data_IF_402810095939
#
_entry.id   IF_402810095939
#
_cell.length_a   1.000
_cell.length_b   1.000
_cell.length_c   1.000
_cell.angle_alpha   90.00
_cell.angle_beta   90.00
_cell.angle_gamma   90.00
#
_symmetry.space_group_name_H-M   'P 1'
#
loop_
_entity.id
_entity.type
_entity.pdbx_description
1 polymer ?
#
# COMPACT_ATOMS: atom_id res chain seq x y z
N UNK A 1 -11.39 17.85 3.68
CA UNK A 1 -12.37 17.38 3.20
C UNK A 1 -13.20 16.46 4.29
N UNK A 2 -14.09 17.02 4.41
CA UNK A 2 -14.85 16.33 5.64
C UNK A 2 -15.56 14.53 5.06
N UNK A 3 -15.32 14.37 6.07
CA UNK A 3 -15.39 12.47 6.40
C UNK A 3 -16.58 12.06 5.60
N UNK A 4 -17.54 12.73 5.03
CA UNK A 4 -19.16 12.71 4.60
C UNK A 4 -17.85 12.55 2.88
N UNK A 5 -17.35 13.75 2.24
CA UNK A 5 -17.45 13.85 0.78
C UNK A 5 -16.26 13.05 0.94
N UNK A 6 -15.66 12.45 1.26
CA UNK A 6 -14.55 11.07 1.34
C UNK A 6 -15.64 9.67 0.80
N UNK A 7 -16.68 9.86 1.37
CA UNK A 7 -17.09 8.64 1.75
C UNK A 7 -18.08 8.41 0.28
N UNK A 8 -18.47 9.82 0.29
CA UNK A 8 -19.20 10.39 -1.03
C UNK A 8 -18.18 9.85 -2.32
N UNK A 9 -17.16 10.50 -2.44
CA UNK A 9 -16.30 10.40 -3.51
C UNK A 9 -16.39 8.74 -3.80
N UNK A 10 -15.82 7.98 -2.64
CA UNK A 10 -15.43 6.96 -3.22
C UNK A 10 -16.26 5.74 -3.69
N UNK A 11 -17.59 5.99 -2.84
CA UNK A 11 -18.71 5.23 -3.94
C UNK A 11 -19.45 5.48 -4.86
N UNK A 12 -19.16 6.83 -5.25
CA UNK A 12 -19.28 7.25 -6.67
C UNK A 12 -18.43 6.89 -7.59
N UNK A 13 -16.74 7.00 -7.28
CA UNK A 13 -15.71 6.09 -8.20
C UNK A 13 -16.16 4.88 -8.19
N UNK A 14 -16.79 3.93 -7.20
CA UNK A 14 -16.96 2.33 -7.43
C UNK A 14 -18.26 2.67 -8.36
N UNK A 15 -19.45 3.20 -8.20
CA UNK A 15 -20.37 3.06 -9.50
C UNK A 15 -20.21 3.42 -10.58
N UNK A 16 -19.61 4.70 -10.53
CA UNK A 16 -19.07 4.66 -11.96
C UNK A 16 -17.88 3.94 -13.22
N UNK A 17 -17.45 3.06 -12.10
CA UNK A 17 -16.30 2.30 -12.66
C UNK A 17 -17.12 0.97 -13.04
N UNK A 18 -17.67 0.70 -11.89
CA UNK A 18 -18.78 -0.85 -11.97
C UNK A 18 -19.68 -0.71 -13.35
N UNK A 19 -20.60 0.46 -13.30
CA UNK A 19 -21.74 0.87 -14.48
C UNK A 19 -21.43 0.59 -15.23
N UNK A 20 -19.51 1.31 -15.98
CA UNK A 20 -19.38 1.11 -16.82
C UNK A 20 -18.54 0.33 -17.62
N UNK A 21 -18.53 -0.35 -16.61
CA UNK A 21 -17.75 -1.95 -17.08
C UNK A 21 -18.92 -2.87 -16.98
N UNK A 22 -20.22 -3.04 -16.78
CA UNK A 22 -20.89 -3.65 -16.86
C UNK A 22 -21.77 -3.04 -18.14
N UNK A 23 -22.08 -1.92 -18.85
CA UNK A 23 -22.50 -1.21 -19.75
C UNK A 23 -21.26 -1.47 -21.14
N UNK A 24 -20.46 -1.37 -20.76
CA UNK A 24 -19.57 -2.02 -21.69
C UNK A 24 -19.62 -3.45 -22.18
N UNK A 25 -19.67 -4.25 -21.37
CA UNK A 25 -19.71 -5.87 -21.53
C UNK A 25 -20.93 -6.28 -22.35
N UNK A 26 -21.90 -5.41 -21.55
CA UNK A 26 -23.60 -5.63 -22.27
C UNK A 26 -23.60 -5.38 -23.49
N UNK A 27 -22.85 -3.98 -23.97
CA UNK A 27 -22.64 -3.38 -25.56
C UNK A 27 -21.73 -4.59 -26.27
N UNK A 28 -20.92 -5.11 -26.00
CA UNK A 28 -20.28 -6.15 -26.23
C UNK A 28 -21.57 -7.17 -26.67
N UNK A 29 -22.11 -7.62 -25.98
CA UNK A 29 -23.24 -8.91 -26.55
C UNK A 29 -24.24 -8.30 -27.22
N UNK A 30 -24.04 -6.98 -27.73
CA UNK A 30 -25.47 -6.95 -28.46
C UNK A 30 -24.82 -5.99 -29.96
N UNK A 31 -25.34 -6.46 -30.72
CA UNK A 31 -24.98 -6.55 -32.33
C UNK A 31 -25.19 -5.00 -32.66
N UNK A 32 -24.60 -3.80 -32.05
CA UNK A 32 -24.67 -2.72 -32.27
C UNK A 32 -23.73 -2.27 -33.56
N UNK A 33 -24.04 -0.59 -33.75
CA UNK A 33 -23.15 -0.14 -34.95
C UNK A 33 -21.93 -0.01 -34.30
N UNK A 34 -20.95 -0.15 -35.76
CA UNK A 34 -19.38 0.28 -35.30
C UNK A 34 -18.85 1.52 -34.31
N UNK A 35 -19.73 2.56 -34.80
CA UNK A 35 -19.16 3.68 -33.82
C UNK A 35 -19.64 3.21 -32.16
N UNK A 36 -21.03 3.04 -31.90
CA UNK A 36 -21.38 2.40 -30.99
C UNK A 36 -20.08 1.41 -30.61
N UNK A 37 -20.29 0.58 -30.78
CA UNK A 37 -19.09 -0.43 -30.31
C UNK A 37 -17.73 0.02 -29.51
N UNK A 38 -17.37 0.83 -30.88
CA UNK A 38 -15.73 1.50 -30.35
C UNK A 38 -15.93 3.03 -29.51
N UNK A 39 -17.50 3.64 -29.05
CA UNK A 39 -17.35 4.10 -28.10
C UNK A 39 -17.32 3.31 -26.88
N UNK A 40 -18.35 1.97 -26.38
CA UNK A 40 -17.82 1.04 -24.99
C UNK A 40 -16.66 0.17 -25.47
N UNK A 41 -16.19 0.62 -26.01
CA UNK A 41 -14.65 -0.37 -25.83
C UNK A 41 -13.75 0.87 -25.39
N UNK A 42 -13.83 1.81 -25.55
CA UNK A 42 -13.08 3.00 -25.30
C UNK A 42 -13.64 3.39 -23.54
N UNK A 43 -14.76 3.45 -23.28
CA UNK A 43 -15.35 3.03 -22.13
C UNK A 43 -14.81 2.47 -21.32
N UNK A 44 -14.81 1.31 -21.48
CA UNK A 44 -14.80 -0.03 -20.96
C UNK A 44 -13.17 -0.11 -20.34
N UNK A 45 -12.56 0.30 -21.60
CA UNK A 45 -10.49 0.31 -21.25
C UNK A 45 -10.45 1.84 -20.11
N UNK A 46 -11.06 2.81 -20.20
CA UNK A 46 -10.78 3.86 -19.45
C UNK A 46 -11.78 3.39 -18.01
N UNK A 47 -12.71 2.43 -17.96
CA UNK A 47 -13.12 2.35 -17.05
C UNK A 47 -11.96 0.95 -15.86
N UNK A 48 -11.34 0.14 -17.00
CA UNK A 48 -10.44 -0.63 -16.60
C UNK A 48 -9.52 0.25 -15.71
N UNK A 49 -8.77 1.31 -16.64
CA UNK A 49 -7.47 1.62 -15.79
C UNK A 49 -8.10 2.75 -14.58
N UNK A 50 -8.86 3.40 -14.36
CA UNK A 50 -9.45 4.57 -13.08
C UNK A 50 -9.35 2.82 -12.57
N UNK A 51 -9.96 1.71 -12.34
CA UNK A 51 -10.68 0.12 -11.68
C UNK A 51 -9.08 0.10 -10.75
N UNK A 52 -7.67 0.03 -11.80
CA UNK A 52 -6.44 -0.25 -11.06
C UNK A 52 -6.16 0.73 -10.96
N UNK A 53 -6.35 2.23 -10.58
CA UNK A 53 -5.81 3.22 -10.06
C UNK A 53 -6.60 3.51 -8.59
N UNK A 54 -5.53 3.26 -7.68
CA UNK A 54 -5.95 3.49 -5.86
C UNK A 54 -6.74 5.01 -6.13
N UNK A 55 -5.50 6.00 -6.56
CA UNK A 55 -5.84 7.61 -6.16
C UNK A 55 -7.88 7.32 -6.58
N UNK A 56 -8.05 6.86 -8.03
CA UNK A 56 -9.41 6.69 -8.52
C UNK A 56 -10.31 6.63 -7.27
N UNK A 57 -10.12 5.50 -6.22
CA UNK A 57 -11.10 6.23 -4.87
C UNK A 57 -10.24 6.45 -3.63
N UNK A 58 -9.37 6.93 -3.86
CA UNK A 58 -8.82 7.80 -2.38
C UNK A 58 -7.43 8.55 -3.12
N UNK A 59 -8.38 9.80 -3.49
CA UNK A 59 -7.70 10.82 -3.67
C UNK A 59 -6.41 11.33 -3.08
N UNK A 60 -6.19 11.06 -1.66
CA UNK A 60 -5.06 11.61 -0.60
C UNK A 60 -3.65 10.90 -1.56
N UNK A 61 -3.93 9.45 -1.86
CA UNK A 61 -2.87 8.87 -2.25
C UNK A 61 -2.21 9.01 -3.60
N UNK A 62 -3.02 10.33 -4.66
CA UNK A 62 -2.64 10.24 -5.88
C UNK A 62 -1.28 11.57 -5.35
N UNK A 63 -1.43 12.68 -6.72
CA UNK A 63 -0.98 13.54 -6.97
C UNK A 63 -0.90 14.79 -6.36
N UNK A 64 -0.17 15.53 -5.68
CA UNK A 64 -0.77 16.74 -4.65
C UNK A 64 -0.10 18.19 -5.34
N UNK A 65 -0.57 19.12 -5.23
CA UNK A 65 0.11 20.90 -5.25
C UNK A 65 0.16 20.55 -4.07
N UNK A 66 1.96 21.08 -4.03
CA UNK A 66 2.20 21.88 -3.00
C UNK A 66 3.89 22.21 -3.05
N UNK A 67 3.99 23.52 -3.00
CA UNK A 67 4.85 24.14 -3.24
C UNK A 67 6.33 23.48 -2.54
N UNK A 68 7.01 22.77 -3.18
CA UNK A 68 8.61 22.27 -2.92
C UNK A 68 9.63 23.10 -2.60
N UNK A 69 9.90 24.52 -2.55
CA UNK A 69 10.00 25.35 -2.30
C UNK A 69 10.10 25.83 -0.28
N UNK A 70 9.02 25.08 -0.35
CA UNK A 70 8.73 25.60 1.79
C UNK A 70 9.36 24.04 1.90
N UNK A 71 9.45 23.36 1.48
CA UNK A 71 10.13 22.19 2.32
C UNK A 71 11.78 22.03 2.28
N UNK A 72 11.81 22.09 3.76
CA UNK A 72 13.72 22.19 4.10
C UNK A 72 13.79 20.88 4.79
N UNK A 73 15.17 20.68 4.42
CA UNK A 73 15.74 19.34 5.13
C UNK A 73 15.29 19.23 6.78
N UNK A 74 15.04 17.92 6.61
CA UNK A 74 14.57 17.97 7.59
C UNK A 74 14.98 16.62 8.65
N UNK A 75 15.12 16.44 10.14
CA UNK A 75 15.13 15.10 10.72
C UNK A 75 14.23 15.12 12.05
N UNK A 76 13.13 13.91 12.04
CA UNK A 76 12.77 14.23 13.70
C UNK A 76 13.78 14.15 14.82
N UNK A 77 13.17 14.67 15.46
CA UNK A 77 13.73 14.43 17.06
C UNK A 77 14.04 12.89 17.59
N UNK A 78 14.89 12.53 17.94
CA UNK A 78 15.50 11.46 18.33
C UNK A 78 15.42 9.61 17.28
N UNK A 79 15.34 10.28 15.81
CA UNK A 79 15.55 9.49 14.79
C UNK A 79 16.16 8.63 15.07
N UNK A 80 15.97 7.18 15.32
CA UNK A 80 16.47 5.79 16.01
C UNK A 80 16.68 4.57 14.95
N UNK A 81 15.96 5.38 13.58
CA UNK A 81 16.05 4.18 12.25
C UNK A 81 16.07 5.01 11.31
N UNK A 82 16.75 4.14 10.11
CA UNK A 82 17.20 4.67 8.81
C UNK A 82 16.91 3.75 7.63
N UNK A 83 16.43 4.11 6.60
CA UNK A 83 16.04 3.22 5.45
C UNK A 83 16.48 3.69 3.86
N UNK A 84 17.06 3.78 3.42
CA UNK A 84 17.78 4.01 2.40
C UNK A 84 16.46 3.47 0.93
N UNK A 85 16.23 4.68 0.10
CA UNK A 85 15.49 4.16 -0.70
C UNK A 85 16.35 5.08 -2.01
N UNK A 86 15.88 4.31 -3.28
CA UNK A 86 16.29 4.56 -4.71
C UNK A 86 15.25 5.40 -5.09
N UNK A 87 15.61 6.60 -5.56
CA UNK A 87 14.68 7.87 -6.01
C UNK A 87 15.15 8.42 -7.06
N UNK A 88 14.64 8.76 -8.65
CA UNK A 88 15.46 9.09 -9.68
C UNK A 88 15.41 10.44 -9.73
N UNK A 89 17.11 11.30 -9.90
CA UNK A 89 16.81 12.57 -9.70
C UNK A 89 17.41 13.39 -8.69
N UNK A 90 18.85 13.20 -8.72
CA UNK A 90 19.50 14.34 -7.20
C UNK A 90 18.92 15.67 -7.30
N UNK A 91 19.36 15.80 -6.21
CA UNK A 91 18.72 16.95 -5.41
C UNK A 91 17.33 16.83 -5.38
N UNK A 92 16.26 16.04 -5.55
CA UNK A 92 15.15 16.18 -5.39
C UNK A 92 14.28 15.84 -3.99
N UNK A 93 13.56 16.68 -3.55
CA UNK A 93 13.08 16.29 -2.10
C UNK A 93 12.35 15.88 -1.94
N UNK A 94 12.13 14.63 -0.56
CA UNK A 94 11.31 13.15 -0.41
C UNK A 94 10.73 14.00 0.86
N UNK A 95 9.95 14.32 0.78
CA UNK A 95 8.62 14.13 2.36
C UNK A 95 8.66 12.82 2.75
N UNK A 96 8.96 12.54 3.70
CA UNK A 96 8.81 11.59 4.30
C UNK A 96 7.96 11.30 5.73
N UNK A 97 6.83 10.36 6.31
CA UNK A 97 6.23 10.54 7.01
C UNK A 97 6.22 9.24 7.64
N UNK A 98 6.34 8.69 9.05
CA UNK A 98 5.78 7.24 9.80
C UNK A 98 5.02 7.49 11.16
N UNK A 99 4.12 6.10 11.37
CA UNK A 99 3.48 6.19 12.81
C UNK A 99 4.57 6.66 14.32
N UNK A 100 3.95 6.83 14.90
CA UNK A 100 4.86 7.06 16.50
C UNK A 100 5.06 5.74 16.76
N UNK A 101 6.55 5.68 18.00
CA UNK A 101 6.96 4.28 18.21
C UNK A 101 5.80 3.95 19.42
N UNK A 102 5.52 2.60 19.66
CA UNK A 102 4.64 1.94 20.84
C UNK A 102 4.75 2.90 21.94
N UNK A 103 4.01 3.36 22.45
CA UNK A 103 3.99 4.50 24.01
C UNK A 103 2.93 3.44 24.97
N UNK A 104 3.00 3.67 26.09
CA UNK A 104 1.92 3.27 27.13
C UNK A 104 0.30 3.53 26.67
N UNK A 105 0.58 4.70 26.24
CA UNK A 105 -1.02 5.23 25.60
C UNK A 105 -1.47 4.90 24.43
N UNK A 106 -0.54 4.28 23.46
CA UNK A 106 -0.81 3.57 22.16
C UNK A 106 -1.08 2.86 21.92
N UNK A 107 -1.18 1.36 23.17
CA UNK A 107 -1.19 0.01 22.59
C UNK A 107 -2.81 -0.24 21.43
N UNK A 108 -3.65 0.34 21.29
CA UNK A 108 -4.85 0.48 20.30
C UNK A 108 -4.85 1.22 19.52
N UNK A 109 -4.24 1.25 18.47
CA UNK A 109 -4.41 2.28 17.75
C UNK A 109 -4.91 1.53 16.69
N UNK A 110 -6.47 2.05 16.73
CA UNK A 110 -7.62 1.45 15.69
C UNK A 110 -7.74 3.19 14.06
N UNK A 111 -6.90 3.88 14.65
CA UNK A 111 -7.09 5.07 14.00
C UNK A 111 -6.03 5.64 13.27
N UNK A 112 -5.53 5.71 12.18
CA UNK A 112 -4.37 6.55 11.32
C UNK A 112 -4.17 8.07 12.19
N UNK A 113 -4.86 8.49 12.33
CA UNK A 113 -5.39 10.15 13.31
C UNK A 113 -4.10 10.35 14.97
N UNK A 114 -4.51 9.01 15.17
CA UNK A 114 -3.59 8.29 16.51
C UNK A 114 -2.50 7.90 16.20
N UNK A 115 -2.22 7.22 14.92
CA UNK A 115 -1.07 6.72 14.93
C UNK A 115 0.18 7.60 14.32
N UNK A 116 -0.76 8.90 13.39
CA UNK A 116 0.59 9.69 13.26
C UNK A 116 0.61 10.62 13.98
N UNK A 117 -0.14 11.56 15.35
CA UNK A 117 -0.20 12.41 16.26
C UNK A 117 -0.28 13.56 15.42
N UNK A 118 1.10 14.09 15.66
CA UNK A 118 1.09 15.92 15.19
C UNK A 118 2.22 15.63 14.29
N UNK A 119 2.27 14.36 13.22
CA UNK A 119 3.10 14.16 12.66
C UNK A 119 4.97 14.44 12.66
N UNK A 120 4.93 14.22 13.90
CA UNK A 120 6.46 14.63 14.75
C UNK A 120 7.42 13.82 13.95
N UNK A 121 7.16 12.54 13.81
CA UNK A 121 7.89 11.26 13.01
C UNK A 121 7.82 11.44 11.48
N UNK A 122 8.54 12.89 11.14
CA UNK A 122 8.26 12.80 9.46
C UNK A 122 9.73 14.02 9.16
N UNK A 123 9.96 14.17 8.56
CA UNK A 123 11.32 15.27 7.64
C UNK A 123 11.21 15.08 6.42
N UNK A 124 11.97 15.89 5.93
CA UNK A 124 12.34 16.03 4.59
C UNK A 124 13.53 15.57 4.10
N UNK A 125 13.93 14.61 2.94
CA UNK A 125 15.52 14.16 2.78
C UNK A 125 15.46 14.98 1.40
N UNK A 126 17.09 14.71 1.02
CA UNK A 126 17.08 15.23 -0.55
C UNK A 126 18.03 14.18 -1.33
N UNK A 127 17.48 13.93 -1.96
CA UNK A 127 18.39 12.94 -3.16
C UNK A 127 20.17 13.12 -3.28
N UNK A 128 20.47 11.91 -2.99
CA UNK A 128 21.97 11.86 -3.28
C UNK A 128 22.31 11.93 -4.87
N UNK A 129 23.60 12.01 -5.21
CA UNK A 129 24.04 12.24 -6.19
C UNK A 129 23.90 10.34 -6.97
N UNK A 130 23.91 9.41 -6.35
CA UNK A 130 23.99 8.06 -6.38
C UNK A 130 22.36 7.52 -6.62
N UNK A 131 21.46 8.82 -6.58
CA UNK A 131 19.92 8.72 -6.93
C UNK A 131 19.43 7.62 -5.72
N UNK A 132 20.29 7.58 -4.47
CA UNK A 132 19.79 7.09 -3.19
C UNK A 132 19.19 8.52 -2.37
N UNK A 133 18.23 8.23 -1.55
CA UNK A 133 18.19 9.13 -0.29
C UNK A 133 17.84 8.21 0.98
N UNK A 134 18.05 8.70 2.04
CA UNK A 134 18.12 8.07 3.88
C UNK A 134 16.74 9.04 4.25
N UNK A 135 16.06 8.14 4.69
CA UNK A 135 15.39 7.97 5.71
C UNK A 135 15.49 8.31 6.70
N UNK A 136 15.02 9.65 7.77
CA UNK A 136 15.63 9.06 9.05
C UNK A 136 14.41 9.11 10.10
N UNK A 137 13.55 8.14 10.82
CA UNK A 137 12.79 8.22 11.66
C UNK A 137 13.22 7.71 12.97
N UNK A 138 11.99 7.72 13.65
CA UNK A 138 11.79 7.26 14.74
C UNK A 138 11.17 5.54 14.84
N UNK A 139 11.57 4.55 14.94
CA UNK A 139 10.91 3.17 14.36
C UNK A 139 9.70 3.35 15.15
N UNK A 140 8.60 3.17 13.48
CA UNK A 140 7.42 3.30 13.34
C UNK A 140 6.66 1.88 13.95
N UNK A 141 5.49 1.96 14.53
CA UNK A 141 4.53 0.67 15.26
C UNK A 141 3.65 0.58 13.89
N UNK A 142 3.17 -1.16 13.91
CA UNK A 142 2.26 -1.36 13.44
C UNK A 142 0.96 -1.07 13.76
N UNK A 143 -0.42 -0.94 12.93
CA UNK A 143 -1.60 -0.16 13.74
C UNK A 143 -2.19 -0.48 12.58
N UNK A 144 -3.78 -0.55 13.33
CA UNK A 144 -4.91 -1.32 12.38
C UNK A 144 -5.67 0.05 12.17
N UNK A 145 -6.72 -0.45 10.78
CA UNK A 145 -7.43 0.65 10.21
C UNK A 145 -8.48 -0.12 10.09
N UNK A 146 -9.86 0.32 9.49
CA UNK A 146 -10.95 -0.19 9.57
C UNK A 146 -11.21 -0.80 8.62
N UNK A 147 -10.93 -0.82 7.40
CA UNK A 147 -10.97 -0.99 6.01
C UNK A 147 -10.09 -1.96 5.59
N UNK A 148 -8.69 -1.56 5.93
CA UNK A 148 -7.83 -2.84 5.21
C UNK A 148 -7.06 -3.89 6.42
N UNK A 149 -7.59 -3.88 7.62
CA UNK A 149 -6.54 -4.31 8.67
C UNK A 149 -5.56 -3.73 9.21
N UNK A 150 -4.94 -5.00 9.83
CA UNK A 150 -3.24 -4.51 10.26
C UNK A 150 -2.62 -3.93 9.37
N UNK A 151 -2.20 -3.10 9.41
CA UNK A 151 -0.76 -2.69 8.80
C UNK A 151 0.64 -2.88 9.34
N UNK A 152 1.22 -3.32 8.95
CA UNK A 152 3.03 -3.53 9.41
C UNK A 152 4.04 -2.58 9.72
N UNK A 153 4.46 -1.86 9.93
CA UNK A 153 5.32 -0.98 10.36
C UNK A 153 5.65 -0.29 9.16
N UNK A 154 5.80 0.84 8.77
CA UNK A 154 5.91 1.66 7.02
C UNK A 154 6.68 2.55 7.62
N UNK A 155 7.05 3.14 6.17
CA UNK A 155 7.20 5.06 6.20
C UNK A 155 6.34 4.80 4.58
N UNK A 156 5.53 6.03 5.10
CA UNK A 156 4.85 7.10 3.63
C UNK A 156 5.99 8.21 3.21
N UNK A 157 6.22 7.90 2.08
CA UNK A 157 6.97 9.15 1.25
C UNK A 157 6.48 9.78 -0.15
N UNK A 158 6.56 10.79 -0.35
CA UNK A 158 6.45 11.61 -1.45
C UNK A 158 7.59 12.43 -2.33
N UNK A 159 7.51 11.93 -3.44
CA UNK A 159 8.74 12.83 -4.13
C UNK A 159 8.39 14.26 -4.92
N UNK A 160 9.33 14.92 -4.57
CA UNK A 160 8.78 16.41 -5.20
C UNK A 160 9.47 16.54 -6.52
N UNK A 161 8.21 16.84 -7.97
CA UNK A 161 8.65 17.09 -8.99
C UNK A 161 8.62 18.64 -9.72
N UNK A 162 9.43 19.12 -10.23
CA UNK A 162 10.14 20.05 -10.63
C UNK A 162 8.89 21.18 -10.86
N UNK A 163 7.97 20.78 -11.20
CA UNK A 163 6.52 22.01 -11.30
C UNK A 163 5.86 22.14 -9.79
N UNK A 164 6.33 21.76 -8.65
CA UNK A 164 5.91 21.97 -7.33
C UNK A 164 4.62 21.20 -7.01
N UNK A 165 4.40 20.62 -7.84
CA UNK A 165 3.55 19.23 -7.59
C UNK A 165 4.72 18.14 -6.45
N UNK A 166 4.02 17.76 -5.67
CA UNK A 166 4.21 16.05 -5.16
C UNK A 166 3.54 15.29 -5.66
N UNK A 167 4.18 13.98 -6.18
CA UNK A 167 4.23 12.61 -6.78
C UNK A 167 3.36 12.03 -5.66
N UNK A 168 2.42 10.85 -6.06
CA UNK A 168 1.86 9.62 -4.73
C UNK A 168 2.83 9.55 -3.88
N UNK A 169 1.61 8.99 -3.21
CA UNK A 169 2.21 8.30 -1.88
C UNK A 169 2.68 7.13 -1.92
N UNK A 170 3.91 6.78 -1.82
CA UNK A 170 4.81 5.69 -1.84
C UNK A 170 4.81 4.92 -0.46
N UNK A 171 5.22 3.60 -0.23
CA UNK A 171 4.99 3.26 0.95
C UNK A 171 6.11 2.37 0.88
N UNK A 172 7.12 2.10 2.00
CA UNK A 172 8.41 1.55 2.12
C UNK A 172 7.95 0.55 3.53
N UNK A 173 7.68 -0.84 3.55
CA UNK A 173 7.60 -1.71 4.85
C UNK A 173 8.96 -1.81 5.33
N UNK A 174 9.07 -1.83 7.09
CA UNK A 174 10.36 -2.17 7.49
C UNK A 174 10.60 -3.42 7.65
N UNK A 175 9.72 -4.12 7.74
CA UNK A 175 9.56 -5.37 7.69
C UNK A 175 8.90 -6.59 6.72
N UNK A 176 9.98 -7.37 5.56
CA UNK A 176 9.57 -7.94 4.84
C UNK A 176 8.00 -8.84 5.00
N UNK A 177 7.06 -8.47 4.01
CA UNK A 177 5.84 -9.26 4.62
C UNK A 177 6.25 -11.08 5.26
N UNK A 178 5.57 -11.73 6.31
CA UNK A 178 5.94 -12.52 6.57
C UNK A 178 5.25 -13.58 5.30
N UNK A 179 5.73 -14.13 4.72
CA UNK A 179 4.93 -15.36 3.28
C UNK A 179 4.83 -15.68 4.84
N UNK A 180 2.92 -16.19 4.48
CA UNK A 180 2.49 -17.08 5.34
C UNK A 180 3.03 -18.68 5.54
N UNK A 181 3.85 -18.71 6.37
CA UNK A 181 4.68 -20.04 6.30
C UNK A 181 2.97 -20.58 6.50
N UNK A 182 2.90 -21.81 5.46
CA UNK A 182 1.80 -22.64 5.62
C UNK A 182 2.09 -23.55 6.64
N UNK A 183 1.60 -23.54 7.90
CA UNK A 183 1.32 -24.56 8.65
C UNK A 183 1.20 -26.05 7.93
N UNK A 184 2.83 -26.45 8.06
CA UNK A 184 2.63 -27.75 7.61
C UNK A 184 1.63 -28.84 8.77
N UNK A 185 0.30 -28.89 8.80
CA UNK A 185 -0.11 -29.82 9.53
C UNK A 185 0.69 -31.19 9.26
N UNK A 186 1.46 -31.59 9.72
CA UNK A 186 2.15 -33.13 10.04
C UNK A 186 0.89 -32.93 10.97
N UNK A 187 -0.34 -34.28 10.58
CA UNK A 187 -1.00 -34.58 11.16
C UNK A 187 -0.31 -36.34 11.57
N UNK A 188 -0.42 -35.80 13.33
CA UNK A 188 0.11 -37.44 13.66
C UNK A 188 -0.72 -38.29 13.66
N UNK A 189 -0.61 -39.08 12.72
CA UNK A 189 -0.84 -40.71 12.44
C UNK A 189 -0.30 -41.72 12.86
N UNK A 190 -0.47 -42.02 14.61
CA UNK A 190 -0.40 -42.93 15.67
C UNK A 190 -1.20 -44.45 14.83
N UNK A 191 -0.25 -45.06 14.05
CA UNK A 191 -0.93 -45.94 13.19
C UNK A 191 -0.78 -47.40 14.76
N UNK A 192 -2.27 -47.86 15.13
CA UNK A 192 -1.97 -48.95 16.28
C UNK A 192 -1.20 -50.14 16.09
N UNK A 193 -0.43 -50.89 16.76
CA UNK A 193 0.78 -51.88 16.83
C UNK A 193 -0.45 -53.13 16.16
N UNK A 194 0.44 -53.52 15.40
CA UNK A 194 -0.23 -54.87 14.12
C UNK A 194 1.19 -55.79 14.83
N UNK A 195 0.93 -56.79 16.01
CA UNK A 195 2.06 -57.76 15.55
C UNK A 195 3.08 -58.51 14.56
N UNK A 196 3.89 -58.96 15.05
CA UNK A 196 5.00 -59.33 14.22
C UNK A 196 4.86 -60.40 13.35
N UNK A 197 5.29 -60.91 11.44
CA UNK A 197 5.04 -61.74 10.92
C UNK A 197 6.59 -62.59 11.54
N UNK A 198 6.01 -63.86 11.33
CA UNK A 198 6.53 -65.37 11.72
C UNK A 198 7.49 -65.51 10.00
N UNK A 199 8.56 -65.73 10.34
CA UNK A 199 9.86 -66.35 9.74
C UNK A 199 9.06 -67.72 8.60
N UNK A 200 8.98 -66.99 7.33
CA UNK A 200 9.66 -68.72 6.24
C UNK A 200 9.85 -68.37 5.31
N UNK A 201 11.34 -68.84 5.01
CA UNK A 201 12.86 -69.04 4.21
C UNK A 201 12.42 -69.97 3.29
N UNK A 202 13.17 -69.31 1.71
CA UNK A 202 13.40 -70.01 0.66
C UNK A 202 13.85 -69.27 -0.60
N UNK A 203 14.91 -69.02 -1.00
CA UNK A 203 15.99 -70.21 -1.61
C UNK A 203 15.46 -69.96 -3.62
N UNK A 204 16.61 -69.44 -3.94
CA UNK A 204 17.46 -69.27 -5.59
C UNK A 204 16.26 -68.52 -6.23
#
# INVERSE_FOLDING_TARGET
MGDTKKWLHFFAAIVIVVTSLILSFNAFSKNLSAGKNLLYIVVGVCALYLAFDRATFLPFLGTTVSPCSVLKETVPENADYEKKVQVQGPGKKVLFWAAEPTNEHLSELNDWRKAYLGFENAGVAIVGKDNMVTLRVRKPQPYTVPVAGRLEAHIHYRVCWVDGQMGPIQTIFLDEPKVLEKKKEEEFFVAPDTPEPFYASAVY
#
